data_IF_168162940645
#
_entry.id   IF_168162940645
#
_cell.length_a   1.000
_cell.length_b   1.000
_cell.length_c   1.000
_cell.angle_alpha   90.00
_cell.angle_beta   90.00
_cell.angle_gamma   90.00
#
_symmetry.space_group_name_H-M   'P 1'
#
loop_
_entity.id
_entity.type
_entity.pdbx_description
1 polymer ?
#
# COMPACT_ATOMS: atom_id res chain seq x y z
N UNK A 1 -24.49 -24.31 -20.12
CA UNK A 1 -23.99 -24.18 -21.38
C UNK A 1 -22.69 -24.40 -21.59
N UNK A 2 -23.25 -25.12 -23.20
CA UNK A 2 -21.68 -25.97 -23.24
C UNK A 2 -20.93 -25.07 -24.11
N UNK A 3 -19.35 -24.66 -23.54
CA UNK A 3 -18.51 -23.97 -24.03
C UNK A 3 -17.68 -24.35 -24.79
N UNK A 4 -17.20 -23.84 -25.66
CA UNK A 4 -15.67 -24.55 -26.50
C UNK A 4 -14.86 -24.74 -25.85
N UNK A 5 -14.44 -23.31 -25.48
CA UNK A 5 -13.57 -22.95 -23.81
C UNK A 5 -14.39 -22.17 -23.41
N UNK A 6 -14.72 -22.92 -21.78
CA UNK A 6 -14.69 -22.00 -20.52
C UNK A 6 -13.92 -20.91 -20.52
N UNK A 7 -14.27 -19.84 -19.90
CA UNK A 7 -13.83 -18.95 -19.85
C UNK A 7 -13.28 -18.77 -17.98
N UNK A 8 -12.28 -18.37 -18.16
CA UNK A 8 -11.35 -18.70 -16.48
C UNK A 8 -12.51 -18.41 -15.76
N UNK A 9 -12.57 -19.27 -14.51
CA UNK A 9 -13.86 -19.12 -12.89
C UNK A 9 -13.62 -17.65 -12.47
N UNK A 10 -12.41 -17.07 -12.65
CA UNK A 10 -12.47 -15.75 -11.54
C UNK A 10 -12.88 -14.68 -12.71
N UNK A 11 -12.83 -14.55 -13.83
CA UNK A 11 -13.69 -13.64 -14.96
C UNK A 11 -14.63 -13.61 -14.57
N UNK A 12 -15.37 -15.16 -14.82
CA UNK A 12 -16.84 -15.43 -14.08
C UNK A 12 -17.61 -14.63 -12.88
N UNK A 13 -16.43 -15.29 -12.01
CA UNK A 13 -17.23 -14.74 -10.39
C UNK A 13 -16.76 -13.01 -10.71
N UNK A 14 -15.72 -12.32 -11.14
CA UNK A 14 -16.23 -11.37 -10.88
C UNK A 14 -17.34 -10.82 -12.03
N UNK A 15 -17.30 -11.28 -13.38
CA UNK A 15 -18.27 -10.58 -13.92
C UNK A 15 -19.87 -10.77 -13.21
N UNK A 16 -19.65 -11.67 -12.48
CA UNK A 16 -21.45 -12.12 -11.91
C UNK A 16 -21.58 -10.95 -10.65
N UNK A 17 -20.30 -10.83 -9.83
CA UNK A 17 -20.21 -10.35 -9.03
C UNK A 17 -20.63 -8.07 -8.98
N UNK A 18 -19.79 -8.36 -11.05
CA UNK A 18 -20.30 -7.11 -11.09
C UNK A 18 -21.46 -6.53 -11.64
N UNK A 19 -21.94 -7.68 -12.21
CA UNK A 19 -23.65 -7.60 -12.42
C UNK A 19 -24.87 -7.96 -11.43
N UNK A 20 -24.34 -8.58 -10.31
CA UNK A 20 -25.06 -8.37 -8.96
C UNK A 20 -25.24 -6.43 -8.43
N UNK A 21 -23.70 -6.06 -8.63
CA UNK A 21 -24.09 -4.64 -7.94
C UNK A 21 -24.72 -3.68 -9.03
N UNK A 22 -24.49 -3.73 -10.78
CA UNK A 22 -25.12 -3.07 -11.41
C UNK A 22 -26.80 -2.71 -11.26
N UNK A 23 -27.69 -4.70 -10.43
CA UNK A 23 -28.75 -4.15 -10.64
C UNK A 23 -29.79 -5.14 -10.66
N UNK A 24 -30.88 -4.85 -11.30
CA UNK A 24 -32.03 -5.31 -11.93
C UNK A 24 -31.26 -5.69 -13.72
N UNK A 25 -31.02 -6.81 -13.98
CA UNK A 25 -30.65 -7.37 -15.25
C UNK A 25 -31.82 -7.02 -15.74
N UNK A 26 -32.67 -7.39 -15.74
CA UNK A 26 -33.66 -7.31 -16.92
C UNK A 26 -34.67 -5.70 -17.07
N UNK A 27 -34.04 -4.66 -16.68
CA UNK A 27 -34.04 -3.44 -16.81
C UNK A 27 -32.91 -3.67 -17.43
N UNK A 28 -32.01 -3.46 -17.09
CA UNK A 28 -30.60 -3.51 -18.14
C UNK A 28 -30.48 -3.92 -19.71
N UNK A 29 -31.29 -5.17 -20.05
CA UNK A 29 -31.68 -5.33 -20.93
C UNK A 29 -32.37 -4.91 -22.31
N UNK A 30 -33.30 -4.04 -21.60
CA UNK A 30 -34.16 -3.41 -22.58
C UNK A 30 -33.35 -2.19 -23.58
N UNK A 31 -32.03 -1.63 -22.95
CA UNK A 31 -31.31 -1.06 -23.67
C UNK A 31 -30.16 -1.77 -24.48
N UNK A 32 -29.64 -1.11 -25.65
CA UNK A 32 -28.98 -1.81 -27.02
C UNK A 32 -27.46 -1.58 -26.22
N UNK A 33 -27.08 -1.61 -25.24
CA UNK A 33 -25.60 -1.29 -24.14
C UNK A 33 -25.21 -2.02 -23.56
N UNK A 34 -23.78 -1.76 -23.34
CA UNK A 34 -23.06 -2.62 -22.37
C UNK A 34 -23.65 -2.32 -20.77
N UNK A 35 -23.82 -3.50 -19.74
CA UNK A 35 -24.93 -3.50 -18.63
C UNK A 35 -24.24 -1.86 -17.75
N UNK A 36 -22.97 -1.54 -17.92
CA UNK A 36 -22.84 -0.53 -17.38
C UNK A 36 -23.36 0.56 -17.61
N UNK A 37 -23.31 0.87 -19.12
CA UNK A 37 -23.77 2.11 -19.97
C UNK A 37 -25.66 1.96 -19.41
N UNK A 38 -26.12 0.56 -19.44
CA UNK A 38 -27.41 1.17 -19.39
C UNK A 38 -28.13 0.99 -18.08
N UNK A 39 -27.05 0.82 -17.08
CA UNK A 39 -27.50 1.17 -15.47
C UNK A 39 -27.36 2.55 -15.07
N UNK A 40 -25.74 3.59 -16.35
CA UNK A 40 -26.07 4.71 -16.42
C UNK A 40 -27.15 5.53 -16.32
N UNK A 41 -27.57 4.84 -18.00
CA UNK A 41 -28.76 5.51 -18.46
C UNK A 41 -30.05 5.34 -17.80
N UNK A 42 -30.12 4.35 -17.03
CA UNK A 42 -31.41 3.74 -16.04
C UNK A 42 -31.43 4.95 -14.83
N UNK A 43 -30.70 5.27 -14.30
CA UNK A 43 -30.30 5.97 -13.19
C UNK A 43 -30.82 7.92 -13.63
N UNK A 44 -30.52 7.57 -14.66
CA UNK A 44 -29.88 9.03 -15.42
C UNK A 44 -31.53 9.45 -15.73
N UNK A 45 -32.29 8.91 -15.95
CA UNK A 45 -33.88 8.46 -16.13
C UNK A 45 -33.47 8.86 -17.84
N UNK A 46 -32.40 8.14 -18.56
CA UNK A 46 -32.59 9.08 -20.21
C UNK A 46 -32.02 10.21 -20.68
N UNK A 47 -31.65 10.90 -19.29
CA UNK A 47 -31.23 12.36 -19.47
C UNK A 47 -30.05 12.48 -21.48
N UNK A 48 -30.03 13.36 -21.73
CA UNK A 48 -29.45 13.60 -22.42
C UNK A 48 -27.83 13.65 -22.40
N UNK A 49 -27.44 14.52 -21.38
CA UNK A 49 -26.43 14.43 -20.89
C UNK A 49 -25.44 12.67 -20.75
N UNK A 50 -26.59 12.12 -20.13
CA UNK A 50 -26.16 10.68 -19.97
C UNK A 50 -25.95 9.41 -21.00
N UNK A 51 -26.84 10.23 -22.04
CA UNK A 51 -26.80 9.30 -23.62
C UNK A 51 -25.54 9.49 -23.90
N UNK A 52 -24.99 11.55 -24.12
CA UNK A 52 -24.05 11.34 -24.58
C UNK A 52 -22.80 10.68 -24.63
N UNK A 53 -22.53 10.32 -22.76
CA UNK A 53 -21.65 9.97 -22.50
C UNK A 53 -21.78 8.32 -22.54
N UNK A 54 -22.64 7.90 -22.72
CA UNK A 54 -22.69 6.41 -23.08
C UNK A 54 -22.34 6.10 -24.17
N UNK A 55 -22.69 7.10 -25.16
CA UNK A 55 -22.48 6.83 -26.88
C UNK A 55 -20.91 7.10 -26.65
N UNK A 56 -20.36 7.89 -26.63
CA UNK A 56 -18.90 8.93 -26.21
C UNK A 56 -18.46 7.42 -25.52
N UNK A 57 -18.70 6.78 -24.78
CA UNK A 57 -17.81 5.76 -24.10
C UNK A 57 -17.75 4.20 -24.84
N UNK A 58 -18.80 4.00 -25.73
CA UNK A 58 -18.82 2.88 -26.78
C UNK A 58 -18.56 2.97 -27.77
N UNK A 59 -17.47 4.14 -27.95
CA UNK A 59 -17.22 4.41 -29.49
C UNK A 59 -18.62 5.22 -30.44
N UNK A 60 -18.99 5.26 -30.05
CA UNK A 60 -20.60 5.77 -31.12
C UNK A 60 -20.41 7.23 -31.90
N UNK A 61 -21.28 7.17 -32.58
CA UNK A 61 -21.53 8.39 -33.50
C UNK A 61 -22.71 9.07 -33.28
N UNK A 62 -23.18 10.55 -33.53
CA UNK A 62 -24.15 11.44 -33.11
C UNK A 62 -25.39 10.78 -33.92
N UNK A 63 -25.06 9.61 -35.10
CA UNK A 63 -26.70 9.12 -35.01
C UNK A 63 -27.48 8.38 -34.04
N UNK A 64 -26.45 7.53 -33.02
CA UNK A 64 -26.39 6.73 -32.26
C UNK A 64 -27.03 7.39 -31.08
N UNK A 65 -26.74 8.50 -30.59
CA UNK A 65 -27.17 9.75 -29.63
C UNK A 65 -28.71 9.47 -29.83
N UNK A 66 -29.47 9.79 -31.24
CA UNK A 66 -30.20 10.09 -31.43
C UNK A 66 -31.18 8.99 -31.46
N UNK A 67 -30.87 7.86 -31.71
CA UNK A 67 -31.40 6.45 -31.74
C UNK A 67 -31.78 5.51 -30.41
N UNK A 68 -30.37 6.04 -29.69
CA UNK A 68 -30.64 5.49 -28.10
C UNK A 68 -31.35 6.63 -27.31
N UNK A 69 -32.35 7.80 -27.58
CA UNK A 69 -32.64 9.11 -26.90
C UNK A 69 -34.55 8.06 -27.52
N UNK A 70 -34.43 7.67 -28.57
CA UNK A 70 -35.78 7.20 -28.55
C UNK A 70 -36.03 6.26 -28.25
N UNK A 71 -35.20 5.21 -27.98
CA UNK A 71 -35.04 3.92 -27.78
C UNK A 71 -35.13 4.08 -25.85
N UNK A 72 -34.23 4.94 -24.97
CA UNK A 72 -35.25 5.52 -23.81
C UNK A 72 -36.32 6.52 -23.46
N UNK A 73 -36.22 7.09 -24.21
CA UNK A 73 -37.98 7.58 -24.20
C UNK A 73 -39.02 6.29 -24.65
N UNK A 74 -38.80 5.19 -25.49
CA UNK A 74 -39.84 4.71 -24.93
C UNK A 74 -39.63 3.75 -24.23
N UNK A 75 -38.25 3.41 -23.91
CA UNK A 75 -38.39 2.49 -22.69
C UNK A 75 -39.26 2.46 -20.83
N UNK A 76 -38.34 3.95 -20.56
CA UNK A 76 -38.82 5.10 -19.59
C UNK A 76 -39.94 5.17 -19.62
N UNK A 77 -40.67 5.63 -20.81
CA UNK A 77 -42.01 6.09 -20.49
C UNK A 77 -42.44 7.33 -19.72
N UNK A 78 -42.90 6.91 -18.73
CA UNK A 78 -43.10 8.90 -17.74
C UNK A 78 -41.87 8.58 -16.94
N UNK A 79 -41.51 7.78 -16.45
CA UNK A 79 -40.01 8.64 -15.51
C UNK A 79 -38.50 8.62 -16.54
N UNK A 80 -38.80 9.22 -17.74
CA UNK A 80 -37.79 9.45 -18.65
C UNK A 80 -37.91 10.92 -17.85
N UNK A 81 -36.48 11.60 -18.09
CA UNK A 81 -36.27 13.43 -18.41
C UNK A 81 -34.95 13.82 -19.44
N UNK A 82 -35.56 14.47 -20.05
CA UNK A 82 -34.77 15.58 -21.25
C UNK A 82 -32.97 15.55 -20.70
N UNK A 83 -33.31 16.28 -19.13
CA UNK A 83 -32.32 16.81 -18.71
C UNK A 83 -32.37 16.44 -17.25
N UNK A 84 -31.45 16.06 -16.43
CA UNK A 84 -31.05 15.90 -15.00
C UNK A 84 -29.90 16.84 -14.29
N UNK A 85 -29.64 17.27 -13.16
CA UNK A 85 -29.20 17.97 -12.22
C UNK A 85 -27.46 17.22 -12.77
N UNK A 86 -26.46 17.85 -12.27
CA UNK A 86 -24.59 16.99 -12.17
C UNK A 86 -24.86 16.35 -10.98
N UNK A 87 -25.76 15.99 -10.14
CA UNK A 87 -25.46 15.09 -8.88
C UNK A 87 -26.07 13.85 -9.37
N UNK A 88 -27.07 14.04 -10.12
CA UNK A 88 -28.01 12.85 -10.37
C UNK A 88 -27.11 12.31 -11.51
N UNK A 89 -26.62 13.03 -12.38
CA UNK A 89 -25.52 12.38 -13.77
C UNK A 89 -24.81 11.21 -13.05
N UNK A 90 -23.79 12.54 -11.87
CA UNK A 90 -22.47 11.82 -11.18
C UNK A 90 -22.75 10.22 -10.64
N UNK A 91 -24.23 10.38 -9.93
CA UNK A 91 -24.67 9.28 -8.92
C UNK A 91 -24.65 8.09 -10.44
N UNK A 92 -25.55 8.56 -11.04
CA UNK A 92 -26.03 7.37 -12.08
C UNK A 92 -24.38 6.87 -13.13
N UNK A 93 -23.98 7.85 -12.93
CA UNK A 93 -21.84 7.09 -13.57
C UNK A 93 -21.47 6.15 -12.55
N UNK A 94 -21.64 6.91 -11.08
CA UNK A 94 -21.39 6.18 -10.21
C UNK A 94 -21.87 4.54 -9.99
N UNK A 95 -23.16 4.59 -10.43
CA UNK A 95 -23.93 3.20 -10.12
C UNK A 95 -23.27 2.55 -11.38
N UNK A 96 -22.84 2.42 -12.55
CA UNK A 96 -22.82 1.97 -13.50
C UNK A 96 -21.15 1.42 -13.71
N UNK A 97 -20.60 2.16 -12.40
CA UNK A 97 -18.82 2.21 -12.75
C UNK A 97 -18.80 1.75 -10.82
N UNK A 98 -19.39 1.57 -9.84
CA UNK A 98 -19.22 0.97 -9.05
C UNK A 98 -17.44 0.32 -8.33
N UNK A 99 -16.68 -0.57 -8.95
CA UNK A 99 -15.09 -0.69 -9.56
C UNK A 99 -14.67 -0.12 -9.62
N UNK A 100 -15.13 1.12 -10.09
CA UNK A 100 -14.15 1.99 -10.96
C UNK A 100 -14.35 3.36 -9.64
N UNK A 101 -14.50 3.22 -8.66
CA UNK A 101 -14.58 4.39 -7.58
C UNK A 101 -12.86 4.28 -7.13
N UNK A 102 -12.50 5.52 -7.47
CA UNK A 102 -11.38 5.92 -6.68
C UNK A 102 -10.81 6.73 -5.80
N UNK A 103 -9.90 6.59 -5.21
CA UNK A 103 -9.63 7.72 -3.88
C UNK A 103 -8.49 8.21 -4.37
N UNK A 104 -8.11 9.54 -4.50
CA UNK A 104 -6.70 10.38 -5.15
C UNK A 104 -5.77 10.14 -3.96
N UNK A 105 -4.42 9.99 -4.03
CA UNK A 105 -3.14 9.53 -3.28
C UNK A 105 -2.17 10.12 -3.57
N UNK A 106 -1.42 10.66 -3.13
CA UNK A 106 -1.81 11.58 -2.26
C UNK A 106 -2.82 12.90 -2.66
N UNK A 107 -3.19 13.82 -1.37
CA UNK A 107 -4.49 14.79 -2.22
C UNK A 107 -3.23 16.02 -3.55
N UNK A 108 -3.89 16.18 -4.10
CA UNK A 108 -3.65 17.28 -5.33
C UNK A 108 -2.61 16.12 -6.14
N UNK A 109 -2.36 15.13 -5.53
CA UNK A 109 -1.38 14.18 -7.06
C UNK A 109 -2.47 13.38 -7.97
N UNK A 110 -1.73 13.49 -9.36
CA UNK A 110 -2.64 12.48 -10.04
C UNK A 110 -3.01 10.63 -9.83
N UNK A 111 -1.73 10.50 -8.71
CA UNK A 111 -1.99 9.13 -8.87
C UNK A 111 -3.03 8.91 -7.61
N UNK A 112 -4.03 7.74 -8.28
CA UNK A 112 -5.74 7.10 -7.59
C UNK A 112 -4.97 5.87 -7.35
N UNK A 113 -5.46 5.27 -6.41
CA UNK A 113 -6.42 4.25 -5.83
C UNK A 113 -7.79 3.79 -6.09
N UNK A 114 -7.71 2.91 -7.27
CA UNK A 114 -9.02 1.91 -7.14
C UNK A 114 -9.43 1.10 -6.34
N UNK A 115 -11.22 1.35 -6.42
CA UNK A 115 -12.05 0.09 -5.20
C UNK A 115 -12.07 -1.01 -5.24
N UNK A 116 -11.39 -1.39 -6.58
CA UNK A 116 -10.37 -2.85 -7.10
C UNK A 116 -9.02 -3.16 -6.25
N UNK A 117 -8.19 -2.18 -6.03
CA UNK A 117 -6.88 -2.39 -5.30
C UNK A 117 -6.02 -1.60 -6.42
N UNK A 118 -6.50 -1.89 -7.27
CA UNK A 118 -4.90 -1.20 -8.03
C UNK A 118 -5.23 -0.29 -7.89
N UNK A 119 -3.91 0.38 -8.45
CA UNK A 119 -3.19 1.94 -8.72
C UNK A 119 -3.61 2.40 -10.18
N UNK A 120 -3.91 3.84 -10.20
CA UNK A 120 -4.56 4.18 -11.49
C UNK A 120 -3.38 5.51 -11.09
N UNK A 121 -3.37 6.26 -12.50
CA UNK A 121 -2.79 7.93 -12.88
C UNK A 121 -3.74 8.66 -13.22
N UNK A 122 -4.23 9.45 -13.52
CA UNK A 122 -4.78 10.70 -13.40
C UNK A 122 -3.57 11.18 -15.34
N UNK A 123 -4.56 11.88 -16.44
CA UNK A 123 -3.94 11.99 -17.65
C UNK A 123 -3.73 13.36 -17.27
N UNK A 124 -2.55 13.95 -17.63
CA UNK A 124 -2.52 15.30 -17.46
C UNK A 124 -4.03 16.62 -17.90
N UNK A 125 -4.41 16.16 -19.33
CA UNK A 125 -5.80 17.05 -19.57
C UNK A 125 -6.54 17.24 -18.96
N UNK A 126 -6.70 16.16 -18.33
CA UNK A 126 -8.08 15.54 -17.39
C UNK A 126 -7.97 16.14 -15.64
N UNK A 127 -6.70 16.14 -15.28
CA UNK A 127 -6.09 16.91 -13.70
C UNK A 127 -6.65 17.76 -13.39
N UNK A 128 -7.67 18.38 -13.03
CA UNK A 128 -7.78 19.74 -12.11
C UNK A 128 -6.90 19.97 -11.08
N UNK A 129 -6.59 19.04 -10.28
CA UNK A 129 -5.73 18.73 -8.94
C UNK A 129 -7.34 18.64 -7.56
N UNK A 130 -8.04 18.65 -8.34
CA UNK A 130 -9.75 18.90 -7.37
C UNK A 130 -10.70 17.61 -7.22
N UNK A 131 -11.17 17.50 -6.04
CA UNK A 131 -11.99 15.91 -6.20
C UNK A 131 -11.17 14.89 -5.59
N UNK A 132 -11.54 14.43 -4.12
CA UNK A 132 -11.03 13.24 -3.24
C UNK A 132 -11.33 12.01 -4.04
N UNK A 133 -12.82 12.32 -4.21
CA UNK A 133 -13.03 10.77 -4.93
C UNK A 133 -13.70 10.96 -6.16
N UNK A 134 -13.07 9.79 -7.08
CA UNK A 134 -13.35 10.12 -8.71
C UNK A 134 -14.15 8.90 -9.09
N UNK A 135 -15.09 8.53 -9.96
CA UNK A 135 -15.38 7.53 -10.97
C UNK A 135 -14.73 7.61 -12.01
N UNK A 136 -13.85 7.03 -12.53
CA UNK A 136 -12.85 6.40 -13.68
C UNK A 136 -14.02 5.70 -14.85
N UNK A 137 -14.25 6.30 -15.88
CA UNK A 137 -14.80 6.30 -16.58
C UNK A 137 -14.34 5.80 -18.07
N UNK A 138 -12.85 6.15 -18.21
CA UNK A 138 -11.72 5.72 -19.26
C UNK A 138 -10.84 5.30 -18.65
N UNK A 139 -10.16 4.31 -18.89
CA UNK A 139 -8.35 3.59 -18.59
C UNK A 139 -8.21 2.76 -19.43
N UNK A 140 -6.77 3.17 -19.42
CA UNK A 140 -6.23 1.82 -20.07
C UNK A 140 -5.01 1.83 -19.81
N UNK A 141 -4.47 0.57 -19.40
CA UNK A 141 -3.50 0.16 -18.20
C UNK A 141 -3.82 0.85 -17.05
N UNK A 142 -2.80 1.76 -16.73
CA UNK A 142 -2.68 2.43 -15.47
C UNK A 142 -3.23 3.90 -15.54
N UNK A 143 -3.55 4.77 -16.72
CA UNK A 143 -3.65 6.16 -17.07
C UNK A 143 -5.25 6.10 -17.49
N UNK A 144 -5.76 7.01 -16.90
CA UNK A 144 -7.01 7.08 -16.79
C UNK A 144 -7.45 8.48 -17.86
N UNK A 145 -8.27 8.53 -18.47
CA UNK A 145 -8.10 9.65 -19.34
C UNK A 145 -9.61 10.37 -19.55
N UNK A 146 -10.60 9.57 -18.79
CA UNK A 146 -12.06 9.95 -18.10
C UNK A 146 -12.16 9.85 -16.96
N UNK A 147 -12.26 10.65 -15.95
CA UNK A 147 -13.13 10.76 -14.30
C UNK A 147 -14.27 11.83 -14.38
N UNK A 148 -14.75 11.51 -12.95
CA UNK A 148 -15.79 12.73 -12.40
C UNK A 148 -16.04 12.51 -11.33
N UNK A 149 -15.75 14.15 -10.93
CA UNK A 149 -15.66 14.23 -9.23
C UNK A 149 -17.12 13.31 -8.32
N UNK A 150 -16.97 12.89 -7.44
CA UNK A 150 -18.30 12.70 -6.42
C UNK A 150 -17.94 13.12 -5.03
N UNK A 151 -19.10 13.10 -4.21
CA UNK A 151 -18.76 13.19 -3.33
C UNK A 151 -18.87 12.30 -2.22
N UNK A 152 -18.61 12.36 -1.08
CA UNK A 152 -18.05 11.17 0.15
C UNK A 152 -18.94 10.26 0.59
N UNK A 153 -20.19 11.70 0.78
CA UNK A 153 -21.56 11.40 1.38
C UNK A 153 -22.34 10.55 0.88
N UNK A 154 -22.24 10.12 -0.79
CA UNK A 154 -22.87 9.02 -1.70
C UNK A 154 -22.78 8.03 -1.23
N UNK A 155 -21.45 8.00 -0.69
CA UNK A 155 -21.02 6.28 -0.41
C UNK A 155 -21.06 5.70 0.32
N UNK A 156 -21.27 4.03 0.19
CA UNK A 156 -21.88 3.47 1.35
C UNK A 156 -21.08 2.00 1.63
N UNK A 157 -20.28 2.14 2.80
CA UNK A 157 -19.52 1.26 3.15
C UNK A 157 -20.00 -0.46 2.07
N UNK A 158 -19.10 -0.83 1.73
CA UNK A 158 -19.14 -2.06 1.51
C UNK A 158 -18.91 -3.08 1.91
N UNK A 159 -17.67 -2.52 3.28
CA UNK A 159 -17.31 -3.79 4.24
C UNK A 159 -17.15 -2.97 5.76
N UNK A 160 -16.89 -3.90 6.40
CA UNK A 160 -16.83 -3.05 8.12
C UNK A 160 -16.35 -3.74 8.61
N UNK A 161 -15.25 -3.51 9.18
CA UNK A 161 -14.00 -4.29 10.19
C UNK A 161 -13.75 -3.90 11.18
N UNK A 162 -13.25 -4.04 12.32
CA UNK A 162 -12.50 -4.03 13.64
C UNK A 162 -11.07 -4.78 13.18
N UNK A 163 -10.38 -4.04 12.87
CA UNK A 163 -9.08 -4.75 12.95
C UNK A 163 -7.70 -4.10 14.09
N UNK A 164 -7.11 -4.92 14.71
CA UNK A 164 -5.72 -4.78 15.38
C UNK A 164 -4.87 -3.80 14.64
N UNK A 165 -4.50 -2.54 14.66
CA UNK A 165 -3.59 -1.90 14.27
C UNK A 165 -2.40 -1.38 15.38
N UNK A 166 -1.62 -2.16 15.68
CA UNK A 166 -0.36 -1.71 16.97
C UNK A 166 -0.96 -2.13 18.00
N UNK A 167 -1.25 -0.86 18.43
CA UNK A 167 -1.81 -0.54 19.99
C UNK A 167 -3.21 -0.19 19.72
N UNK A 168 -3.88 -0.45 18.71
CA UNK A 168 -5.28 0.54 18.69
C UNK A 168 -6.04 -0.63 18.07
N UNK A 169 -7.35 -0.69 18.26
CA UNK A 169 -8.62 -1.48 17.97
C UNK A 169 -9.19 -0.26 17.05
N UNK A 170 -9.10 -0.40 15.91
CA UNK A 170 -9.34 0.75 14.99
C UNK A 170 -10.30 -0.44 13.72
N UNK A 171 -11.88 0.82 13.96
CA UNK A 171 -12.89 0.29 13.75
C UNK A 171 -12.66 1.14 11.94
N UNK A 172 -13.03 0.41 10.90
CA UNK A 172 -12.61 0.81 9.23
C UNK A 172 -13.93 0.66 8.63
N UNK A 173 -14.50 1.70 7.47
CA UNK A 173 -15.62 1.25 7.19
C UNK A 173 -14.75 1.33 5.40
N UNK A 174 -15.04 0.58 4.84
CA UNK A 174 -14.66 0.57 3.56
C UNK A 174 -15.34 0.50 2.11
N UNK A 175 -14.84 0.95 1.03
CA UNK A 175 -15.64 0.79 -0.23
C UNK A 175 -14.88 -0.10 -1.03
N UNK A 176 -14.85 -1.22 -1.18
CA UNK A 176 -13.91 -2.49 -1.85
C UNK A 176 -12.55 -1.98 -1.09
N UNK A 177 -11.39 -1.47 -1.58
CA UNK A 177 -10.22 -1.41 -1.30
C UNK A 177 -9.44 0.20 -0.42
N UNK A 178 -10.98 1.38 -0.56
CA UNK A 178 -10.51 2.49 -0.21
C UNK A 178 -11.38 2.24 1.28
N UNK A 179 -10.46 2.65 1.96
CA UNK A 179 -10.93 3.43 3.25
C UNK A 179 -12.12 4.61 3.26
N UNK A 180 -13.14 4.52 3.41
CA UNK A 180 -14.26 6.08 3.82
C UNK A 180 -13.67 6.40 4.73
N UNK A 181 -14.17 5.51 6.30
CA UNK A 181 -13.70 6.04 7.04
C UNK A 181 -13.26 5.36 8.42
N UNK A 182 -11.92 5.86 9.36
CA UNK A 182 -11.42 4.98 10.27
C UNK A 182 -11.50 5.84 11.66
N UNK A 183 -11.87 4.87 12.49
CA UNK A 183 -11.97 5.01 14.02
C UNK A 183 -11.27 4.57 15.23
N UNK A 184 -10.48 5.17 15.84
CA UNK A 184 -9.97 4.58 17.03
C UNK A 184 -10.89 4.24 18.04
N UNK A 185 -11.61 2.71 18.19
CA UNK A 185 -12.55 2.50 19.36
C UNK A 185 -11.75 2.43 20.71
N UNK A 186 -10.91 1.76 20.55
CA UNK A 186 -9.78 0.90 21.76
C UNK A 186 -8.48 1.33 21.45
N UNK A 187 -7.66 1.67 22.78
CA UNK A 187 -6.06 1.25 22.59
C UNK A 187 -5.91 -0.25 23.85
N UNK A 188 -5.65 -0.79 22.88
CA UNK A 188 -5.12 -1.65 23.55
C UNK A 188 -3.87 -1.25 24.11
N UNK A 189 -3.39 -1.42 25.33
CA UNK A 189 -2.31 -1.78 26.15
C UNK A 189 -1.29 -2.49 25.67
N UNK A 190 -0.23 -1.83 24.82
CA UNK A 190 0.77 -2.98 24.48
C UNK A 190 1.19 -3.85 24.54
N UNK A 191 0.88 -4.89 24.42
CA UNK A 191 1.23 -6.35 25.12
C UNK A 191 2.12 -6.01 26.20
N UNK A 192 2.40 -5.76 27.39
CA UNK A 192 3.06 -6.05 28.49
C UNK A 192 4.39 -6.64 28.27
N UNK A 193 5.37 -5.76 27.60
CA UNK A 193 6.16 -6.75 26.82
C UNK A 193 6.64 -8.15 27.85
N UNK A 194 5.86 -9.52 27.26
CA UNK A 194 7.11 -10.27 28.32
C UNK A 194 8.01 -10.23 27.17
N UNK A 195 8.87 -9.89 27.71
CA UNK A 195 10.17 -10.32 27.26
C UNK A 195 9.97 -12.13 27.82
N UNK A 196 9.84 -12.81 26.82
CA UNK A 196 9.71 -14.15 26.39
C UNK A 196 11.68 -14.13 26.51
N UNK A 197 11.71 -14.46 28.06
CA UNK A 197 13.21 -14.94 28.52
C UNK A 197 13.26 -15.99 27.64
N UNK A 198 13.77 -15.48 26.01
CA UNK A 198 14.22 -16.34 25.49
C UNK A 198 15.72 -17.27 26.63
N UNK A 199 16.18 -18.40 26.88
CA UNK A 199 16.85 -18.95 27.90
C UNK A 199 18.11 -18.93 27.03
N UNK A 200 18.82 -17.88 27.34
CA UNK A 200 19.99 -17.27 26.93
C UNK A 200 20.81 -16.68 27.72
N UNK A 201 22.13 -16.19 27.60
CA UNK A 201 22.86 -15.22 28.89
C UNK A 201 22.56 -13.78 28.39
N UNK A 202 21.89 -12.98 29.17
CA UNK A 202 21.93 -11.47 29.68
C UNK A 202 22.64 -10.49 28.63
N UNK A 203 23.94 -11.24 28.38
CA UNK A 203 25.60 -10.42 27.87
C UNK A 203 26.84 -11.18 27.15
N UNK A 204 26.61 -10.56 26.50
CA UNK A 204 28.49 -11.23 26.02
C UNK A 204 29.31 -10.67 26.18
N UNK A 205 30.47 -11.59 26.59
CA UNK A 205 32.14 -10.99 26.73
C UNK A 205 32.47 -10.47 25.53
N UNK A 206 32.73 -9.20 25.38
CA UNK A 206 33.53 -8.57 24.33
C UNK A 206 34.97 -8.61 24.47
N UNK A 207 35.78 -8.91 23.14
CA UNK A 207 37.40 -9.01 23.03
C UNK A 207 38.07 -7.89 24.46
N UNK A 208 37.43 -6.72 23.91
CA UNK A 208 37.59 -5.70 25.09
C UNK A 208 37.83 -5.73 26.51
N UNK A 209 37.13 -6.85 26.88
CA UNK A 209 36.64 -7.20 28.39
C UNK A 209 35.19 -6.62 29.22
N UNK A 210 34.96 -5.93 28.03
CA UNK A 210 33.40 -4.84 28.68
C UNK A 210 32.37 -6.19 28.18
N UNK A 211 31.12 -6.11 28.77
CA UNK A 211 29.74 -7.04 28.10
C UNK A 211 28.93 -5.81 26.90
N UNK A 212 28.73 -6.78 26.42
CA UNK A 212 27.55 -6.05 25.81
C UNK A 212 26.46 -6.68 25.78
N UNK A 213 25.42 -5.89 25.58
CA UNK A 213 23.50 -7.11 26.00
C UNK A 213 23.50 -7.31 24.74
N UNK A 214 22.50 -8.56 24.89
CA UNK A 214 21.98 -9.29 23.90
C UNK A 214 20.25 -9.18 23.68
N UNK A 215 19.68 -8.65 22.83
CA UNK A 215 18.58 -8.53 22.42
C UNK A 215 18.16 -9.39 21.76
N UNK A 216 17.51 -10.23 22.18
CA UNK A 216 16.79 -11.21 21.63
C UNK A 216 15.49 -11.36 20.85
N UNK A 217 15.32 -11.31 19.34
CA UNK A 217 13.59 -10.73 18.86
C UNK A 217 13.39 -11.59 18.83
N UNK A 218 11.49 -11.37 18.10
CA UNK A 218 10.91 -12.70 17.63
C UNK A 218 10.86 -13.27 16.51
N UNK A 219 11.79 -12.91 15.82
CA UNK A 219 12.56 -13.30 13.87
C UNK A 219 13.37 -14.41 14.51
N UNK A 220 13.75 -14.36 16.01
CA UNK A 220 15.12 -15.43 16.68
C UNK A 220 16.58 -14.71 16.19
N UNK A 221 16.53 -13.72 15.33
CA UNK A 221 17.85 -12.95 15.44
C UNK A 221 18.22 -12.28 17.16
N UNK A 222 19.71 -12.64 17.47
CA UNK A 222 20.08 -11.67 18.36
C UNK A 222 21.18 -10.89 18.40
N UNK A 223 20.84 -9.39 18.69
CA UNK A 223 21.52 -8.50 18.15
C UNK A 223 22.34 -8.12 19.56
N UNK A 224 23.63 -7.85 19.43
CA UNK A 224 24.58 -6.96 20.36
C UNK A 224 25.07 -5.69 19.39
N UNK A 225 24.52 -4.43 20.25
CA UNK A 225 26.00 -3.16 19.98
C UNK A 225 27.06 -3.03 20.79
N UNK A 226 27.66 -2.85 19.92
CA UNK A 226 29.22 -2.64 20.45
C UNK A 226 29.91 -1.65 19.60
N UNK A 227 30.80 -1.32 20.48
CA UNK A 227 31.92 -0.33 19.48
C UNK A 227 32.74 -0.98 18.53
N UNK A 228 33.08 -0.77 17.31
CA UNK A 228 33.82 -0.83 16.79
C UNK A 228 35.42 -1.10 17.49
N UNK A 229 35.65 -0.84 18.16
CA UNK A 229 37.05 -0.64 18.79
C UNK A 229 37.28 -1.79 20.05
N UNK A 230 36.18 -2.38 20.03
CA UNK A 230 36.08 -3.57 21.64
C UNK A 230 35.83 -4.60 20.82
N UNK A 231 35.80 -4.81 19.73
CA UNK A 231 35.88 -5.69 18.42
C UNK A 231 36.87 -6.49 18.08
N UNK A 232 38.47 -5.77 17.91
CA UNK A 232 39.29 -5.97 17.57
C UNK A 232 40.31 -7.14 18.22
N UNK A 233 40.58 -8.34 17.12
CA UNK A 233 40.72 -9.55 17.41
C UNK A 233 40.16 -10.52 17.38
N UNK A 234 38.67 -9.97 17.37
CA UNK A 234 37.30 -11.16 17.58
C UNK A 234 37.46 -11.74 15.99
N UNK A 235 38.05 -12.77 15.69
CA UNK A 235 37.62 -13.73 14.36
C UNK A 235 36.84 -13.91 14.22
N UNK A 236 35.84 -14.49 14.92
CA UNK A 236 34.48 -15.34 14.22
C UNK A 236 33.58 -15.02 14.86
N UNK A 237 32.32 -14.50 14.50
CA UNK A 237 30.95 -13.93 15.15
C UNK A 237 30.54 -15.10 16.21
N UNK A 238 30.64 -14.66 16.82
CA UNK A 238 30.24 -15.73 18.44
C UNK A 238 28.93 -16.12 17.97
N UNK A 239 27.95 -17.16 18.41
CA UNK A 239 26.98 -18.00 18.39
C UNK A 239 26.46 -18.44 19.51
N UNK A 240 24.89 -18.55 19.89
CA UNK A 240 24.56 -18.38 20.87
C UNK A 240 23.28 -19.43 20.70
N UNK A 241 23.13 -20.31 21.95
CA UNK A 241 22.05 -21.17 22.02
C UNK A 241 22.27 -22.51 21.14
N UNK A 242 21.64 -23.36 21.61
CA UNK A 242 21.62 -25.00 21.08
C UNK A 242 21.37 -24.71 19.21
N UNK A 243 20.68 -23.37 18.38
CA UNK A 243 20.45 -23.72 17.40
C UNK A 243 21.87 -23.05 16.63
N UNK A 244 23.44 -22.74 17.74
CA UNK A 244 24.22 -21.76 17.06
C UNK A 244 23.51 -20.61 16.23
N UNK A 245 23.10 -19.88 16.42
CA UNK A 245 22.58 -18.67 16.08
C UNK A 245 23.80 -17.57 16.20
N UNK A 246 24.02 -16.82 14.69
CA UNK A 246 25.12 -16.27 15.04
C UNK A 246 24.24 -14.52 15.66
N UNK A 247 25.22 -13.78 16.33
CA UNK A 247 24.85 -12.42 17.01
C UNK A 247 25.09 -12.09 15.71
N UNK A 248 23.95 -10.53 15.36
CA UNK A 248 24.12 -9.67 14.46
C UNK A 248 24.84 -8.61 15.54
N UNK A 249 26.13 -8.17 15.05
CA UNK A 249 26.67 -6.78 15.78
C UNK A 249 26.07 -5.64 15.19
N UNK A 250 25.64 -4.56 15.75
CA UNK A 250 25.27 -3.19 15.37
C UNK A 250 26.92 -2.83 16.07
N UNK A 251 27.62 -2.37 14.64
CA UNK A 251 28.66 -1.47 15.03
C UNK A 251 28.23 -0.02 15.75
N UNK A 252 29.04 0.23 16.55
CA UNK A 252 29.00 1.69 17.15
C UNK A 252 30.43 2.57 16.36
N UNK A 253 30.07 3.46 16.33
CA UNK A 253 31.42 4.77 16.32
C UNK A 253 31.55 5.12 17.87
N UNK A 254 32.91 5.52 18.56
CA UNK A 254 32.71 6.18 19.87
C UNK A 254 31.96 6.55 20.25
N UNK A 255 31.23 7.63 19.46
CA UNK A 255 30.28 8.46 20.05
C UNK A 255 28.82 7.52 20.09
N UNK A 256 29.10 6.40 20.32
CA UNK A 256 27.61 5.57 20.18
C UNK A 256 26.52 5.66 18.78
N UNK A 257 26.87 6.26 17.68
CA UNK A 257 25.78 6.39 16.60
C UNK A 257 26.55 5.22 15.89
N UNK A 258 25.35 4.18 15.08
CA UNK A 258 25.41 3.15 14.12
C UNK A 258 26.33 3.96 13.29
N UNK A 259 27.54 2.71 13.00
CA UNK A 259 27.88 2.97 11.59
C UNK A 259 27.90 1.63 10.61
N UNK A 260 27.70 0.74 11.30
CA UNK A 260 27.55 -0.95 9.94
C UNK A 260 26.74 -2.07 10.88
N UNK A 261 26.05 -2.46 10.36
CA UNK A 261 25.32 -3.75 11.27
C UNK A 261 26.10 -4.79 10.31
N UNK A 262 26.49 -5.94 11.01
CA UNK A 262 27.18 -7.80 10.52
C UNK A 262 26.76 -8.17 11.09
N UNK A 263 26.56 -9.17 10.33
CA UNK A 263 26.20 -10.75 10.73
C UNK A 263 27.49 -11.59 11.01
N UNK A 264 28.09 -11.48 9.92
CA UNK A 264 29.21 -12.07 10.02
C UNK A 264 30.81 -10.82 9.94
N UNK A 265 31.43 -11.04 11.02
CA UNK A 265 32.41 -10.21 11.71
C UNK A 265 33.59 -10.81 10.08
N UNK A 266 33.66 -11.82 10.10
CA UNK A 266 35.23 -11.67 9.63
C UNK A 266 35.50 -11.21 7.64
N UNK A 267 33.68 -11.31 7.24
CA UNK A 267 33.60 -10.91 5.88
C UNK A 267 33.56 -9.05 6.09
N UNK A 268 32.74 -8.84 7.28
CA UNK A 268 33.38 -7.31 7.75
C UNK A 268 34.45 -6.91 7.64
N UNK A 269 35.77 -7.65 8.42
CA UNK A 269 36.93 -7.33 8.62
C UNK A 269 37.43 -7.10 7.22
N UNK A 270 37.23 -8.54 6.27
CA UNK A 270 38.01 -8.06 4.83
C UNK A 270 37.43 -7.27 4.01
N UNK A 271 36.56 -6.64 4.04
CA UNK A 271 35.96 -6.13 3.04
C UNK A 271 35.42 -4.75 3.05
N UNK A 272 34.82 -4.84 4.31
CA UNK A 272 34.09 -3.45 4.82
C UNK A 272 34.69 -2.57 6.07
N UNK A 273 35.54 -3.04 6.48
CA UNK A 273 36.74 -2.14 7.64
C UNK A 273 37.33 -1.14 7.00
N UNK A 274 37.77 -2.12 5.63
CA UNK A 274 38.88 -0.58 5.21
C UNK A 274 38.14 0.49 4.98
N UNK A 275 37.09 0.55 4.09
CA UNK A 275 36.11 2.23 4.17
C UNK A 275 35.90 2.79 5.55
N UNK A 276 35.07 1.54 6.11
CA UNK A 276 34.68 2.59 7.47
C UNK A 276 35.67 2.89 8.63
N UNK A 277 36.45 2.64 8.23
CA UNK A 277 38.06 2.70 8.78
C UNK A 277 38.80 4.33 8.33
N UNK A 278 38.62 4.50 7.29
CA UNK A 278 38.69 5.46 6.45
C UNK A 278 37.91 7.01 6.86
N UNK A 279 36.78 6.90 6.87
CA UNK A 279 35.60 7.73 7.63
C UNK A 279 36.02 7.89 9.23
N UNK A 280 36.14 6.55 9.90
CA UNK A 280 36.28 6.85 11.07
C UNK A 280 37.54 7.81 11.79
N UNK A 281 38.68 7.21 10.82
CA UNK A 281 40.43 7.61 11.10
C UNK A 281 39.83 9.08 10.76
N UNK A 282 38.96 9.77 9.99
CA UNK A 282 39.12 11.06 9.68
C UNK A 282 38.14 12.10 10.76
N UNK A 283 37.10 10.85 11.26
CA UNK A 283 36.32 11.95 12.23
C UNK A 283 36.61 12.02 13.64
N UNK A 284 37.32 10.98 14.04
CA UNK A 284 37.78 10.21 15.47
C UNK A 284 39.53 9.99 15.24
N UNK A 285 39.97 11.23 15.52
CA UNK A 285 41.95 10.50 15.06
C UNK A 285 42.62 10.07 16.52
N UNK A 286 41.85 10.38 17.54
CA UNK A 286 42.59 10.39 18.75
C UNK A 286 42.19 8.22 19.20
N UNK A 287 41.18 7.98 18.28
CA UNK A 287 41.42 6.41 18.20
C UNK A 287 42.12 5.72 17.89
N UNK A 288 42.13 4.19 18.30
CA UNK A 288 42.64 2.92 17.73
C UNK A 288 42.56 3.00 16.43
N UNK A 289 42.90 3.03 15.01
CA UNK A 289 42.33 2.56 13.41
C UNK A 289 43.29 1.62 13.15
N UNK A 290 43.47 0.80 13.38
CA UNK A 290 44.66 -0.25 13.03
C UNK A 290 44.37 -0.77 11.70
N UNK A 291 45.53 -0.78 10.62
CA UNK A 291 45.44 -1.06 9.65
C UNK A 291 44.92 -2.91 9.45
N UNK A 292 45.63 -3.87 10.29
CA UNK A 292 45.08 -5.22 10.98
C UNK A 292 44.49 -4.92 11.87
N UNK A 293 42.97 -5.48 11.72
CA UNK A 293 41.99 -5.45 13.19
C UNK A 293 42.13 -6.74 13.53
N UNK A 294 42.78 -7.61 13.12
CA UNK A 294 42.64 -9.20 13.36
C UNK A 294 44.17 -9.27 14.90
N UNK A 295 45.07 -8.69 14.48
CA UNK A 295 46.25 -8.35 15.49
C UNK A 295 45.94 -7.30 16.69
N UNK A 296 44.82 -6.33 16.57
CA UNK A 296 44.58 -5.10 17.39
C UNK A 296 44.35 -5.16 18.83
N UNK A 297 45.05 -4.66 19.80
CA UNK A 297 44.12 -4.95 21.33
C UNK A 297 43.09 -4.68 21.19
N UNK A 298 42.05 -5.27 21.66
CA UNK A 298 40.94 -4.38 21.81
C UNK A 298 40.63 -3.33 22.91
N UNK A 299 40.23 -2.41 22.53
CA UNK A 299 40.22 -1.34 23.65
C UNK A 299 38.66 -0.56 24.02
N UNK A 300 38.40 -0.34 24.79
CA UNK A 300 37.33 0.96 24.91
C UNK A 300 37.73 2.24 25.65
N UNK A 301 39.32 2.47 25.16
CA UNK A 301 39.96 3.52 25.79
C UNK A 301 40.11 4.58 24.80
N UNK A 302 40.36 5.71 25.19
CA UNK A 302 40.89 6.54 23.90
C UNK A 302 42.63 6.45 23.93
N UNK A 303 43.61 6.59 22.62
CA UNK A 303 44.63 6.38 22.89
C UNK A 303 45.41 7.27 23.84
N UNK A 304 46.15 6.70 24.94
CA UNK A 304 46.75 7.31 25.89
C UNK A 304 47.78 8.46 25.34
N UNK A 305 48.53 9.50 25.63
CA UNK A 305 50.03 10.24 25.36
C UNK A 305 50.97 9.39 25.12
#
# INVERSE_FOLDING_TARGET
FDWFEPPPEERVAAAVALLTQLGDLQELRRFPLHPRLARVLLDARGASEAIEICVKLAGGTPAEVQELRVIARRNLGAKYRQHVDDATLRRALLAGYPDRLAIRRPPGSPRLLLASGTGATLAREIDDGKGEFLVVLDISGDLVRMAVPIEREWLRPTIREVVQVDDRVVERSMYGAIVLHEQTIERVAPPKAVRKTLPGPATITLPSGRSAKLDYRDDGSVVAAAKLQELFGLAETPRIGPRHTPITFELLAPNGRPVQVTRDLRSFWDNIYPLVRKELRARYPKHPWPEDPWKATPTHRTKRK
#
